data_IF_489193578976
#
_entry.id   IF_489193578976
#
_cell.length_a   1.000
_cell.length_b   1.000
_cell.length_c   1.000
_cell.angle_alpha   90.00
_cell.angle_beta   90.00
_cell.angle_gamma   90.00
#
_symmetry.space_group_name_H-M   'P 1'
#
loop_
_entity.id
_entity.type
_entity.pdbx_description
1 polymer ?
#
# COMPACT_ATOMS: atom_id res chain seq x y z
N UNK A 1 12.16 37.35 45.59
CA UNK A 1 12.52 38.10 45.86
C UNK A 1 13.72 38.84 45.42
N UNK A 2 14.26 39.35 45.90
CA UNK A 2 15.61 39.38 45.74
C UNK A 2 16.96 38.82 46.40
N UNK A 3 17.90 38.21 46.42
CA UNK A 3 18.60 37.55 47.11
C UNK A 3 18.85 38.19 48.93
N UNK A 4 19.44 37.85 49.99
CA UNK A 4 19.57 38.71 51.24
C UNK A 4 21.23 39.30 50.65
N UNK A 5 22.05 38.76 50.02
CA UNK A 5 23.49 39.36 50.02
C UNK A 5 23.03 40.28 48.67
N UNK A 6 22.23 40.14 47.89
CA UNK A 6 22.11 40.94 46.49
C UNK A 6 21.16 41.69 46.71
N UNK A 7 20.66 42.88 47.33
CA UNK A 7 19.42 43.05 47.92
C UNK A 7 18.82 44.00 46.64
N UNK A 8 19.61 44.93 45.77
CA UNK A 8 19.88 45.69 44.82
C UNK A 8 19.66 45.12 43.22
N UNK A 9 19.97 43.66 43.43
CA UNK A 9 20.24 43.45 42.41
C UNK A 9 18.46 42.03 41.70
N UNK A 10 17.78 42.58 40.73
CA UNK A 10 16.53 41.45 40.73
C UNK A 10 17.00 40.27 40.10
N UNK A 11 16.71 39.00 41.08
CA UNK A 11 16.80 37.63 41.12
C UNK A 11 15.60 36.97 40.09
N UNK A 12 14.73 37.47 41.08
CA UNK A 12 13.78 36.30 40.04
C UNK A 12 12.86 36.59 38.91
N UNK A 13 12.73 38.09 38.31
CA UNK A 13 12.20 38.76 37.70
C UNK A 13 13.55 38.43 36.58
N UNK A 14 14.51 38.88 36.59
CA UNK A 14 15.65 38.05 35.46
C UNK A 14 15.65 36.89 34.93
N UNK A 15 15.40 35.91 36.22
CA UNK A 15 15.12 34.70 35.86
C UNK A 15 14.07 33.79 35.09
N UNK A 16 12.91 34.94 35.34
CA UNK A 16 11.41 34.29 34.63
C UNK A 16 11.74 35.03 33.49
N UNK A 17 12.19 36.25 33.16
CA UNK A 17 12.43 37.01 32.00
C UNK A 17 12.97 36.16 31.34
N UNK A 18 14.09 35.54 31.46
CA UNK A 18 15.41 34.14 30.75
C UNK A 18 14.76 33.30 30.41
N UNK A 19 13.84 32.51 31.53
CA UNK A 19 13.37 31.47 30.85
C UNK A 19 11.85 31.50 30.01
N UNK A 20 10.97 32.51 29.93
CA UNK A 20 10.05 32.71 29.10
C UNK A 20 10.76 33.06 27.55
N UNK A 21 12.13 33.78 27.56
CA UNK A 21 12.59 34.21 26.42
C UNK A 21 13.19 32.87 25.75
N UNK A 22 13.70 32.08 26.66
CA UNK A 22 14.18 30.93 26.22
C UNK A 22 13.06 29.83 25.87
N UNK A 23 12.05 29.68 26.52
CA UNK A 23 10.75 29.12 25.81
C UNK A 23 10.64 29.71 24.91
N UNK A 24 10.00 30.77 24.51
CA UNK A 24 9.91 31.26 23.14
C UNK A 24 10.47 31.14 22.12
N UNK A 25 11.90 31.32 22.40
CA UNK A 25 13.00 30.76 21.48
C UNK A 25 13.02 29.53 20.57
N UNK A 26 12.73 28.21 21.91
CA UNK A 26 12.40 26.97 21.50
C UNK A 26 10.79 27.02 20.52
N UNK A 27 9.80 27.18 21.36
CA UNK A 27 8.30 27.62 20.26
C UNK A 27 8.74 27.54 19.23
N UNK A 28 9.36 29.09 19.02
CA UNK A 28 9.36 29.57 17.22
C UNK A 28 10.26 28.24 16.61
N UNK A 29 11.44 27.71 16.96
CA UNK A 29 11.75 27.03 16.44
C UNK A 29 11.06 25.52 15.90
N UNK A 30 10.41 24.95 17.21
CA UNK A 30 9.54 23.76 16.45
C UNK A 30 8.37 23.98 15.60
N UNK A 31 8.36 25.41 15.30
CA UNK A 31 7.04 25.79 14.39
C UNK A 31 7.39 26.17 13.59
N UNK A 32 9.08 26.43 13.14
CA UNK A 32 10.09 26.59 11.74
C UNK A 32 9.90 25.04 10.77
N UNK A 33 10.20 24.27 12.15
CA UNK A 33 10.56 22.94 11.92
C UNK A 33 9.17 22.24 11.79
N UNK A 34 7.63 23.03 11.74
CA UNK A 34 7.06 21.92 11.15
C UNK A 34 6.22 20.80 11.92
N UNK A 35 6.84 21.06 13.34
CA UNK A 35 6.73 20.38 14.68
C UNK A 35 5.07 20.37 15.39
N UNK A 36 4.52 21.50 15.30
CA UNK A 36 3.41 21.92 15.60
C UNK A 36 1.96 21.53 14.36
N UNK A 37 0.84 21.13 14.52
CA UNK A 37 0.00 21.24 13.80
C UNK A 37 -0.47 22.65 13.41
N UNK A 38 -0.90 22.65 12.34
CA UNK A 38 -1.24 23.49 12.18
C UNK A 38 -2.81 23.97 12.39
N UNK A 39 -3.46 25.40 11.67
CA UNK A 39 -4.74 26.38 11.93
C UNK A 39 -5.52 25.35 11.99
N UNK A 40 -6.83 25.77 12.94
CA UNK A 40 -7.94 24.59 12.46
C UNK A 40 -8.54 24.55 10.89
N UNK A 41 -8.95 25.78 10.21
CA UNK A 41 -9.23 26.07 8.95
C UNK A 41 -8.42 25.88 7.75
N UNK A 42 -7.07 25.35 8.02
CA UNK A 42 -5.92 25.65 6.89
C UNK A 42 -6.83 23.71 6.85
N UNK A 43 -6.36 23.68 5.19
CA UNK A 43 -6.81 22.72 4.10
C UNK A 43 -6.19 21.28 4.94
N UNK A 44 -5.07 21.20 5.57
CA UNK A 44 -4.30 20.34 6.11
C UNK A 44 -4.40 20.45 7.22
N UNK A 45 -5.48 20.88 8.35
CA UNK A 45 -6.49 20.69 9.42
C UNK A 45 -6.72 19.43 9.16
N UNK A 46 -6.75 18.55 10.14
CA UNK A 46 -7.96 17.52 10.53
C UNK A 46 -8.74 17.52 11.33
N UNK A 47 -9.03 18.37 11.68
CA UNK A 47 -9.98 18.82 12.62
C UNK A 47 -11.44 18.49 12.56
N UNK A 48 -11.76 17.52 13.49
CA UNK A 48 -13.55 16.60 13.36
C UNK A 48 -13.41 15.61 12.32
N UNK A 49 -12.29 15.25 11.79
CA UNK A 49 -11.80 13.84 11.15
C UNK A 49 -10.98 12.46 12.30
N UNK A 50 -11.75 11.52 11.91
CA UNK A 50 -10.57 10.41 12.69
C UNK A 50 -9.37 10.90 12.44
N UNK A 51 -8.46 10.65 13.93
CA UNK A 51 -6.99 10.94 13.67
C UNK A 51 -6.55 9.51 14.18
N UNK A 52 -5.94 8.72 13.35
CA UNK A 52 -5.27 7.95 13.10
C UNK A 52 -3.80 7.12 12.40
N UNK A 53 -2.74 7.24 13.11
CA UNK A 53 -0.87 7.33 12.86
C UNK A 53 -1.50 5.94 11.66
N UNK A 54 -1.87 4.86 11.86
CA UNK A 54 -1.78 3.98 11.03
C UNK A 54 -2.21 4.49 9.39
N UNK A 55 -3.42 5.08 9.42
CA UNK A 55 -3.72 5.34 8.41
C UNK A 55 -3.27 6.97 7.58
N UNK A 56 -2.38 7.40 8.41
CA UNK A 56 -1.46 8.61 8.29
C UNK A 56 -0.18 7.86 7.13
N UNK A 57 0.39 6.84 7.84
CA UNK A 57 1.86 6.06 7.67
C UNK A 57 1.19 5.12 6.17
N UNK A 58 -0.21 4.76 6.30
CA UNK A 58 -0.50 3.99 4.92
C UNK A 58 -0.62 4.83 3.85
N UNK A 59 -1.44 6.00 4.15
CA UNK A 59 -2.02 6.95 2.96
C UNK A 59 0.12 7.89 2.80
N UNK A 60 0.81 8.12 3.61
CA UNK A 60 1.84 8.67 3.02
C UNK A 60 2.87 7.30 2.46
N UNK A 61 2.72 6.18 3.04
CA UNK A 61 3.56 5.54 2.18
C UNK A 61 3.17 4.72 0.77
N UNK A 62 1.80 4.95 0.24
CA UNK A 62 1.21 4.83 -0.77
C UNK A 62 1.75 5.65 -2.07
N UNK A 63 1.84 7.09 -1.36
CA UNK A 63 2.27 8.13 -1.89
C UNK A 63 4.00 8.13 -2.20
N UNK A 64 4.77 7.60 -1.47
CA UNK A 64 6.11 7.18 -1.88
C UNK A 64 6.53 6.52 -2.73
N UNK A 65 5.46 4.88 -3.08
CA UNK A 65 5.49 3.87 -4.04
C UNK A 65 5.10 4.18 -5.46
N UNK A 66 4.32 5.89 -5.06
CA UNK A 66 3.38 6.20 -6.61
C UNK A 66 3.90 7.69 -6.66
N UNK A 67 4.48 8.06 -7.23
CA UNK A 67 5.11 9.30 -8.40
C UNK A 67 3.81 10.73 -7.10
N UNK A 68 3.80 10.50 -6.66
CA UNK A 68 3.23 11.80 -5.31
C UNK A 68 3.99 12.24 -4.70
N UNK A 69 3.77 13.74 -4.76
CA UNK A 69 4.58 14.23 -3.85
C UNK A 69 4.18 14.69 -2.22
N UNK A 70 4.40 13.27 -1.27
CA UNK A 70 3.62 13.16 -0.16
C UNK A 70 4.79 12.93 0.94
N UNK A 71 4.90 14.08 1.46
CA UNK A 71 6.44 13.86 2.88
C UNK A 71 5.97 13.29 3.91
N UNK A 72 6.16 11.75 3.45
CA UNK A 72 6.71 10.78 4.32
C UNK A 72 8.39 10.64 4.18
N UNK A 73 9.33 10.62 5.44
CA UNK A 73 9.92 11.23 6.18
C UNK A 73 10.98 10.51 5.25
N UNK A 74 11.39 11.03 4.04
CA UNK A 74 12.51 10.93 3.45
C UNK A 74 14.01 11.38 4.08
N UNK A 75 14.16 11.88 5.36
CA UNK A 75 15.16 12.40 5.89
C UNK A 75 15.77 11.55 7.18
N UNK A 76 16.00 10.67 6.70
CA UNK A 76 16.56 9.85 7.74
C UNK A 76 16.03 9.23 9.34
N UNK A 77 15.03 10.06 9.23
CA UNK A 77 14.62 10.17 10.85
C UNK A 77 13.95 9.27 11.30
N UNK A 78 14.51 8.96 12.43
CA UNK A 78 14.17 7.90 13.46
C UNK A 78 12.56 8.34 14.04
N UNK A 79 12.14 6.98 13.70
CA UNK A 79 10.20 7.37 14.09
C UNK A 79 9.83 6.14 14.87
N UNK A 80 9.08 6.17 16.06
CA UNK A 80 8.70 4.88 16.69
C UNK A 80 7.09 4.23 16.56
N UNK A 81 7.13 5.30 14.89
CA UNK A 81 5.61 5.06 14.45
C UNK A 81 5.99 4.31 13.12
N UNK A 82 5.07 3.07 13.49
CA UNK A 82 5.29 2.11 12.39
C UNK A 82 3.62 1.29 11.87
N UNK A 83 3.60 0.85 10.48
CA UNK A 83 2.25 0.42 10.47
C UNK A 83 2.55 -1.15 9.97
N UNK A 84 2.04 -1.95 10.71
CA UNK A 84 2.05 -3.36 11.03
C UNK A 84 1.30 -3.82 9.59
N UNK A 85 1.87 -4.84 8.82
CA UNK A 85 1.62 -5.50 7.57
C UNK A 85 0.25 -6.13 8.04
N UNK A 86 0.17 -6.26 8.92
CA UNK A 86 -1.49 -7.02 9.11
C UNK A 86 -2.44 -5.97 9.51
N UNK A 87 -2.51 -4.47 9.62
CA UNK A 87 -3.11 -3.71 9.55
C UNK A 87 -3.47 -3.27 8.42
N UNK A 88 -2.01 -3.15 8.09
CA UNK A 88 -2.27 -2.35 6.10
C UNK A 88 -3.01 -3.57 4.84
N UNK A 89 -3.01 -4.77 5.49
CA UNK A 89 -3.65 -5.79 4.63
C UNK A 89 -5.59 -5.77 5.18
N UNK A 90 -5.53 -4.93 6.39
CA UNK A 90 -7.20 -4.94 6.69
C UNK A 90 -7.49 -3.62 6.00
N UNK A 91 -6.80 -2.54 5.84
CA UNK A 91 -7.37 -1.25 5.76
C UNK A 91 -7.22 -1.62 3.89
N UNK A 92 -6.17 -2.43 3.09
CA UNK A 92 -6.37 -2.80 1.55
C UNK A 92 -8.02 -3.61 1.28
N UNK A 93 -8.32 -4.23 2.20
CA UNK A 93 -9.19 -4.90 2.25
C UNK A 93 -10.55 -3.90 2.42
N UNK A 94 -10.74 -3.13 3.16
CA UNK A 94 -11.80 -2.18 3.96
C UNK A 94 -12.21 -1.28 2.63
N UNK A 95 -10.62 -0.87 2.06
CA UNK A 95 -11.29 0.11 1.37
C UNK A 95 -11.33 -0.69 -0.19
N UNK A 96 -11.41 -1.61 -0.34
CA UNK A 96 -12.16 -1.95 -1.88
C UNK A 96 -13.73 -2.48 -1.49
N UNK A 97 -14.17 -2.74 -0.19
CA UNK A 97 -15.65 -3.09 0.35
C UNK A 97 -16.10 -1.45 0.08
N UNK A 98 -15.69 -0.43 0.49
CA UNK A 98 -16.03 0.95 0.68
C UNK A 98 -16.22 1.37 -1.61
N UNK A 99 -15.18 1.13 -2.13
CA UNK A 99 -15.30 0.89 -3.53
C UNK A 99 -16.28 0.41 -3.81
N UNK A 100 -16.84 -0.93 -3.81
CA UNK A 100 -17.63 -1.51 -4.15
C UNK A 100 -18.88 -1.23 -3.63
N UNK A 101 -19.00 -0.30 -2.36
CA UNK A 101 -20.33 -0.16 -2.25
C UNK A 101 -20.53 1.41 -2.72
N UNK A 102 -19.74 2.35 -3.33
CA UNK A 102 -19.36 3.27 -4.12
C UNK A 102 -20.03 3.00 -5.16
N UNK A 103 -19.97 2.09 -5.82
CA UNK A 103 -19.99 1.54 -7.28
C UNK A 103 -21.09 1.41 -7.56
N UNK A 104 -21.82 0.60 -6.22
CA UNK A 104 -23.00 0.08 -6.17
C UNK A 104 -23.89 1.64 -6.19
N UNK A 105 -23.68 2.10 -5.53
CA UNK A 105 -24.75 3.93 -5.44
C UNK A 105 -24.55 4.93 -6.48
N UNK A 106 -23.03 4.73 -7.65
CA UNK A 106 -23.35 5.25 -8.84
C UNK A 106 -23.82 4.53 -9.49
N UNK A 107 -24.24 3.36 -9.46
CA UNK A 107 -24.74 2.30 -10.72
C UNK A 107 -26.47 2.45 -10.25
N UNK A 108 -26.71 2.62 -9.35
CA UNK A 108 -28.22 2.82 -8.80
C UNK A 108 -28.37 4.44 -8.77
N UNK A 109 -27.70 5.24 -9.01
CA UNK A 109 -28.53 6.82 -9.33
C UNK A 109 -28.42 6.88 -10.72
N UNK A 110 -26.97 6.58 -11.70
CA UNK A 110 -27.45 6.21 -13.21
C UNK A 110 -28.75 5.29 -13.63
N UNK A 111 -29.23 4.36 -12.69
CA UNK A 111 -30.11 3.77 -13.08
C UNK A 111 -31.80 4.31 -12.83
N UNK A 112 -31.36 4.98 -11.85
CA UNK A 112 -32.88 6.33 -11.21
C UNK A 112 -32.65 7.31 -12.33
N UNK A 113 -31.96 7.91 -13.03
CA UNK A 113 -31.40 8.65 -14.09
C UNK A 113 -31.77 8.41 -15.20
N UNK A 114 -31.94 6.85 -15.52
CA UNK A 114 -31.76 6.43 -16.95
C UNK A 114 -33.45 5.85 -16.70
N UNK A 115 -33.93 5.70 -15.35
CA UNK A 115 -35.54 5.29 -15.54
C UNK A 115 -36.45 5.75 -16.28
N UNK A 116 -36.08 6.18 -17.75
CA UNK A 116 -37.32 5.88 -18.87
C UNK A 116 -36.49 4.76 -19.50
N UNK A 117 -37.14 3.20 -18.31
CA UNK A 117 -37.20 2.08 -18.88
C UNK A 117 -36.02 1.22 -19.55
N UNK A 118 -35.68 0.32 -18.68
CA UNK A 118 -35.27 -0.57 -18.73
C UNK A 118 -35.32 -2.11 -17.77
N UNK A 119 -35.89 -3.07 -17.63
CA UNK A 119 -35.79 -4.28 -16.68
C UNK A 119 -34.64 -5.14 -16.93
N UNK A 120 -33.32 -4.98 -16.43
CA UNK A 120 -32.38 -6.46 -16.64
C UNK A 120 -32.67 -7.35 -15.52
N UNK A 121 -33.15 -8.29 -16.07
CA UNK A 121 -33.03 -9.41 -15.79
C UNK A 121 -31.43 -10.05 -14.50
N UNK A 122 -31.66 -10.19 -14.13
CA UNK A 122 -30.34 -10.04 -12.92
C UNK A 122 -29.85 -11.52 -13.63
N UNK A 123 -28.92 -12.50 -14.82
CA UNK A 123 -28.26 -13.23 -15.29
C UNK A 123 -26.56 -12.64 -14.51
N UNK A 124 -27.07 -14.00 -12.94
CA UNK A 124 -25.44 -14.75 -13.11
C UNK A 124 -24.31 -13.88 -12.71
N UNK A 125 -23.93 -13.59 -11.22
CA UNK A 125 -22.74 -12.95 -11.05
C UNK A 125 -21.41 -14.07 -11.12
N UNK A 126 -21.11 -14.39 -12.17
CA UNK A 126 -19.73 -14.81 -12.39
C UNK A 126 -18.81 -14.47 -11.84
N UNK A 127 -18.24 -14.96 -10.87
CA UNK A 127 -16.86 -14.58 -10.17
C UNK A 127 -15.71 -14.77 -10.72
N UNK A 128 -15.87 -13.34 -11.03
CA UNK A 128 -13.98 -13.58 -12.41
C UNK A 128 -13.25 -14.72 -11.91
N UNK A 129 -12.81 -15.30 -11.93
CA UNK A 129 -11.69 -16.52 -11.78
C UNK A 129 -10.34 -15.26 -11.43
N UNK A 130 -9.70 -14.91 -10.49
CA UNK A 130 -8.44 -14.56 -10.45
C UNK A 130 -7.43 -15.72 -11.26
N UNK A 131 -6.92 -14.88 -12.34
CA UNK A 131 -6.04 -15.45 -13.38
C UNK A 131 -4.64 -15.25 -12.28
N UNK A 132 -4.36 -16.07 -11.88
CA UNK A 132 -3.27 -16.15 -10.86
C UNK A 132 -1.84 -16.21 -11.96
N UNK A 133 -0.77 -15.04 -11.94
CA UNK A 133 0.08 -14.74 -12.72
C UNK A 133 0.66 -16.39 -12.12
N UNK A 134 0.68 -17.38 -13.30
CA UNK A 134 1.70 -18.82 -13.17
C UNK A 134 2.60 -18.40 -12.94
N UNK A 135 3.83 -18.92 -11.69
CA UNK A 135 5.09 -18.36 -11.38
C UNK A 135 5.43 -19.44 -12.20
N UNK A 136 7.19 -19.05 -13.36
CA UNK A 136 7.90 -20.05 -13.81
C UNK A 136 8.27 -20.97 -14.00
N UNK A 137 8.01 -21.61 -12.63
CA UNK A 137 7.96 -23.23 -12.35
C UNK A 137 6.60 -23.69 -12.91
N UNK A 138 5.68 -22.80 -12.57
CA UNK A 138 3.89 -23.22 -13.52
C UNK A 138 3.96 -23.31 -14.45
N UNK A 139 4.71 -22.41 -15.16
CA UNK A 139 4.54 -22.44 -16.87
C UNK A 139 5.71 -23.24 -17.13
N UNK A 140 6.83 -23.75 -16.82
CA UNK A 140 7.51 -24.91 -17.38
C UNK A 140 7.23 -26.05 -16.88
N UNK A 141 5.79 -26.42 -15.85
CA UNK A 141 5.39 -27.74 -15.61
C UNK A 141 4.07 -27.72 -16.61
N UNK A 142 3.33 -26.50 -16.73
CA UNK A 142 2.37 -27.00 -17.67
C UNK A 142 2.79 -27.16 -18.86
N UNK A 143 4.75 -26.42 -19.89
CA UNK A 143 4.78 -27.27 -20.89
C UNK A 143 4.70 -28.24 -20.60
N UNK A 144 5.62 -28.85 -19.63
CA UNK A 144 5.94 -30.11 -19.82
C UNK A 144 5.08 -31.17 -19.48
N UNK A 145 3.76 -31.35 -19.13
CA UNK A 145 2.51 -31.98 -18.93
C UNK A 145 2.52 -31.56 -20.48
N UNK A 146 1.62 -30.98 -21.06
CA UNK A 146 1.21 -30.72 -22.45
C UNK A 146 2.27 -31.65 -23.67
N UNK A 147 3.59 -31.17 -23.58
CA UNK A 147 4.37 -32.49 -24.31
C UNK A 147 4.28 -34.12 -24.33
N UNK A 148 4.02 -33.87 -22.59
CA UNK A 148 3.96 -35.16 -22.45
C UNK A 148 2.58 -35.81 -23.01
N UNK A 149 1.24 -35.27 -22.28
CA UNK A 149 0.13 -35.68 -23.08
C UNK A 149 0.53 -35.71 -24.73
N UNK A 150 0.99 -34.84 -25.52
CA UNK A 150 1.06 -34.93 -27.09
C UNK A 150 2.20 -36.12 -27.52
N UNK A 151 3.01 -36.23 -26.34
CA UNK A 151 3.57 -37.72 -26.73
C UNK A 151 3.51 -38.90 -26.36
N UNK A 152 2.09 -39.14 -25.36
CA UNK A 152 1.49 -40.25 -24.98
C UNK A 152 0.24 -40.13 -26.55
N UNK A 153 -0.27 -39.55 -26.68
CA UNK A 153 -1.24 -39.47 -28.17
C UNK A 153 -0.79 -39.68 -29.69
N UNK A 154 0.43 -39.27 -29.71
CA UNK A 154 1.90 -40.37 -30.45
C UNK A 154 1.31 -41.74 -30.58
N UNK A 155 0.95 -42.10 -30.62
CA UNK A 155 0.83 -43.73 -31.66
C UNK A 155 2.48 -43.72 -31.59
N UNK A 156 2.77 -45.19 -30.84
CA UNK A 156 4.68 -45.36 -31.14
C UNK A 156 4.57 -45.87 -32.83
N UNK A 157 4.79 -44.99 -33.86
CA UNK A 157 5.33 -45.27 -34.49
C UNK A 157 6.74 -45.87 -35.25
N UNK A 158 6.52 -47.54 -34.69
CA UNK A 158 7.80 -48.08 -35.54
C UNK A 158 7.68 -48.21 -36.42
N UNK A 159 8.52 -47.38 -37.61
CA UNK A 159 8.79 -47.75 -38.68
C UNK A 159 8.94 -49.03 -39.25
N UNK A 160 8.07 -49.88 -39.55
CA UNK A 160 8.50 -51.37 -40.07
C UNK A 160 8.71 -51.24 -41.33
N UNK A 161 10.66 -50.84 -41.51
CA UNK A 161 11.01 -51.71 -42.84
C UNK A 161 11.92 -50.65 -43.77
N UNK A 162 13.32 -50.87 -43.99
CA UNK A 162 13.92 -50.76 -44.90
C UNK A 162 15.55 -50.61 -44.50
N UNK A 163 16.54 -51.60 -44.31
CA UNK A 163 17.37 -51.69 -44.49
C UNK A 163 19.05 -50.84 -44.37
N UNK A 164 19.18 -50.28 -43.65
CA UNK A 164 21.11 -49.88 -43.67
C UNK A 164 21.36 -50.39 -42.77
N UNK A 165 22.89 -51.41 -43.58
CA UNK A 165 23.71 -52.31 -42.89
C UNK A 165 24.87 -51.56 -41.74
N UNK A 166 24.77 -51.56 -40.86
CA UNK A 166 26.26 -51.35 -39.98
C UNK A 166 26.39 -52.32 -39.11
N UNK A 167 27.52 -52.98 -39.63
CA UNK A 167 27.76 -54.74 -39.35
C UNK A 167 28.56 -54.41 -37.81
N UNK A 168 28.97 -55.32 -37.55
CA UNK A 168 29.73 -55.60 -36.14
C UNK A 168 29.36 -55.96 -34.36
N UNK A 169 30.07 -56.76 -33.80
CA UNK A 169 30.48 -57.90 -34.24
C UNK A 169 30.01 -59.26 -33.01
N UNK A 170 29.46 -60.45 -33.57
CA UNK A 170 29.70 -61.29 -32.68
C UNK A 170 30.22 -62.30 -32.35
N UNK A 171 30.55 -62.62 -31.04
CA UNK A 171 31.33 -63.33 -30.43
C UNK A 171 30.60 -64.75 -29.89
N UNK A 172 31.37 -65.85 -30.04
CA UNK A 172 30.82 -67.68 -29.26
C UNK A 172 30.28 -67.69 -27.66
#
# INVERSE_FOLDING_TARGET
>A
MPSKNSINRPKQTVNLHRKAQKAGKKRAARERAGQFNPARSSDSSRSGEIKSVSLDLYRAGKVENGAGNGTASTNGAVTSRTLSKKRAKKIERNLKYAEQRRLLTDLTAKLEDSNEGMEIDAVGGGRAKKVEKKTALGQVKEALWNVIEDSSSQGLVIGSGQGTTLGGPMFP
#
